data_IF_099242444658
#
_entry.id   IF_099242444658
#
_cell.length_a   1.000
_cell.length_b   1.000
_cell.length_c   1.000
_cell.angle_alpha   90.00
_cell.angle_beta   90.00
_cell.angle_gamma   90.00
#
_symmetry.space_group_name_H-M   'P 1'
#
loop_
_entity.id
_entity.type
_entity.pdbx_description
1 polymer ?
#
# COMPACT_ATOMS: atom_id res chain seq x y z
N UNK A 1 -16.72 28.04 25.93
CA UNK A 1 -16.37 26.80 27.19
C UNK A 1 -17.68 25.37 27.00
N UNK A 2 -17.22 23.97 27.07
CA UNK A 2 -18.09 22.96 26.29
C UNK A 2 -17.58 22.95 24.70
N UNK A 3 -17.61 22.28 23.94
CA UNK A 3 -16.59 21.17 24.13
C UNK A 3 -16.05 20.60 22.78
N UNK A 4 -15.21 20.16 21.92
CA UNK A 4 -15.15 19.58 21.05
C UNK A 4 -15.86 18.71 20.37
N UNK A 5 -16.04 19.26 19.37
CA UNK A 5 -16.52 19.02 17.68
C UNK A 5 -15.11 18.27 17.11
N UNK A 6 -14.89 17.28 16.96
CA UNK A 6 -13.40 16.76 15.87
C UNK A 6 -14.07 16.74 14.89
N UNK A 7 -14.07 18.63 14.27
CA UNK A 7 -13.62 18.29 12.95
C UNK A 7 -12.32 18.16 12.09
N UNK A 8 -12.43 16.29 12.09
CA UNK A 8 -11.99 15.67 11.32
C UNK A 8 -12.55 15.31 10.24
N UNK A 9 -12.51 16.53 9.50
CA UNK A 9 -12.96 17.30 7.82
C UNK A 9 -12.90 15.75 7.17
N UNK A 10 -13.64 14.57 6.65
CA UNK A 10 -14.08 14.54 5.88
C UNK A 10 -13.62 15.49 4.55
N UNK A 11 -13.29 15.99 4.46
CA UNK A 11 -13.12 16.64 2.70
C UNK A 11 -12.25 16.11 1.97
N UNK A 12 -11.56 15.07 2.14
CA UNK A 12 -11.11 14.20 1.21
C UNK A 12 -11.67 12.79 1.18
N UNK A 13 -12.71 12.31 2.01
CA UNK A 13 -13.36 11.35 1.98
C UNK A 13 -14.45 11.51 1.02
N UNK A 14 -15.42 12.62 0.77
CA UNK A 14 -15.80 12.70 -0.79
C UNK A 14 -15.01 13.32 -2.13
N UNK A 15 -14.14 13.40 -1.81
CA UNK A 15 -13.48 14.14 -3.01
C UNK A 15 -12.60 12.79 -3.47
N UNK A 16 -11.92 11.95 -2.89
CA UNK A 16 -11.25 11.04 -3.50
C UNK A 16 -11.50 9.49 -2.88
N UNK A 17 -12.59 8.87 -2.52
CA UNK A 17 -13.09 7.50 -2.58
C UNK A 17 -13.44 7.10 -4.23
N UNK A 18 -13.17 7.52 -5.46
CA UNK A 18 -13.36 7.44 -6.63
C UNK A 18 -12.07 6.94 -7.13
N UNK A 19 -11.04 6.56 -6.59
CA UNK A 19 -10.04 5.69 -7.42
C UNK A 19 -9.03 4.97 -6.39
N UNK A 20 -9.73 3.98 -5.64
CA UNK A 20 -9.45 2.99 -5.33
C UNK A 20 -8.44 2.10 -6.39
N UNK A 21 -7.00 2.12 -6.92
CA UNK A 21 -6.46 2.08 -7.79
C UNK A 21 -6.05 0.18 -7.92
N UNK A 22 -6.91 -0.25 -8.87
CA UNK A 22 -6.95 -1.85 -8.69
C UNK A 22 -5.75 -1.69 -9.82
N UNK A 23 -5.01 -2.70 -9.50
CA UNK A 23 -3.61 -2.94 -10.79
C UNK A 23 -3.10 -4.24 -10.57
N UNK A 24 -2.60 -4.36 -11.97
CA UNK A 24 -1.41 -6.24 -11.20
C UNK A 24 -0.33 -5.37 -12.05
N UNK A 25 0.42 -6.61 -10.97
CA UNK A 25 1.78 -6.03 -10.29
C UNK A 25 2.37 -7.10 -10.87
N UNK A 26 3.96 -6.98 -11.53
CA UNK A 26 4.22 -7.72 -12.21
C UNK A 26 6.24 -7.68 -11.60
N UNK A 27 6.23 -8.86 -10.42
CA UNK A 27 7.69 -8.22 -9.69
C UNK A 27 8.82 -9.58 -10.01
N UNK A 28 10.15 -8.78 -10.09
CA UNK A 28 11.52 -9.62 -10.15
C UNK A 28 11.89 -8.92 -9.02
N UNK A 29 13.03 -10.00 -8.05
CA UNK A 29 13.74 -10.01 -6.67
C UNK A 29 14.73 -10.35 -7.14
N UNK A 30 15.81 -9.86 -6.83
CA UNK A 30 17.61 -10.39 -6.49
C UNK A 30 18.19 -9.83 -5.67
N UNK A 31 19.35 -9.99 -5.56
CA UNK A 31 19.96 -9.59 -3.96
C UNK A 31 21.63 -9.74 -4.99
N UNK A 32 22.38 -8.21 -4.42
CA UNK A 32 23.60 -8.19 -4.46
C UNK A 32 24.41 -7.74 -3.85
N UNK A 33 25.96 -8.34 -4.13
CA UNK A 33 26.65 -8.45 -3.10
C UNK A 33 27.04 -7.03 -2.55
N UNK A 34 27.67 -6.69 -1.31
CA UNK A 34 28.38 -5.52 -1.25
C UNK A 34 29.39 -4.68 -2.26
N UNK A 35 29.89 -5.59 -2.32
CA UNK A 35 31.46 -5.29 -3.11
C UNK A 35 31.07 -4.93 -4.42
N UNK A 36 30.07 -5.37 -5.21
CA UNK A 36 29.62 -5.19 -6.50
C UNK A 36 28.75 -3.74 -6.38
N UNK A 37 28.14 -3.52 -5.58
CA UNK A 37 27.12 -2.48 -5.57
C UNK A 37 27.19 -1.25 -6.22
N UNK A 38 28.27 -0.82 -6.12
CA UNK A 38 28.77 0.74 -6.77
C UNK A 38 28.70 0.31 -8.51
N UNK A 39 29.59 -0.69 -9.06
CA UNK A 39 29.39 -1.08 -10.13
C UNK A 39 27.86 -1.62 -10.71
N UNK A 40 27.04 -2.01 -9.85
CA UNK A 40 25.99 -2.16 -10.25
C UNK A 40 24.79 -0.53 -10.53
N UNK A 41 25.22 0.06 -9.64
CA UNK A 41 24.54 1.04 -9.48
C UNK A 41 24.56 2.21 -11.12
N UNK A 42 26.17 2.31 -11.33
CA UNK A 42 26.99 2.57 -12.36
C UNK A 42 26.30 2.28 -13.68
N UNK A 43 26.02 0.53 -13.69
CA UNK A 43 25.41 -0.14 -15.04
C UNK A 43 23.92 0.41 -14.74
N UNK A 44 23.16 0.63 -13.72
CA UNK A 44 21.69 1.00 -13.77
C UNK A 44 21.51 2.25 -14.66
N UNK A 45 22.23 2.85 -14.09
CA UNK A 45 22.49 4.40 -14.20
C UNK A 45 22.36 4.77 -16.50
N UNK A 46 23.91 3.69 -16.54
CA UNK A 46 23.33 3.65 -18.08
C UNK A 46 22.79 3.06 -18.45
N UNK A 47 21.22 2.33 -18.45
CA UNK A 47 20.65 1.81 -18.64
C UNK A 47 19.24 2.03 -18.75
N UNK A 48 18.96 3.07 -17.82
CA UNK A 48 17.98 3.36 -16.92
C UNK A 48 17.62 4.83 -17.30
N UNK A 49 17.06 5.73 -16.51
CA UNK A 49 16.98 6.91 -16.71
C UNK A 49 17.89 7.66 -15.26
N UNK A 50 18.53 8.80 -15.70
CA UNK A 50 20.23 8.83 -14.74
C UNK A 50 19.80 9.48 -13.19
N UNK A 51 18.06 9.66 -13.04
CA UNK A 51 17.36 9.97 -11.63
C UNK A 51 17.77 9.26 -11.08
N UNK A 52 18.15 8.90 -10.30
CA UNK A 52 18.21 8.49 -8.53
C UNK A 52 18.00 9.27 -7.87
N UNK A 53 16.68 8.80 -6.87
CA UNK A 53 16.23 10.05 -5.63
C UNK A 53 16.70 9.06 -4.24
N UNK A 54 17.53 9.22 -3.10
CA UNK A 54 17.08 8.50 -2.04
C UNK A 54 15.69 9.47 -1.38
N UNK A 55 15.19 7.75 -0.97
CA UNK A 55 13.78 7.84 -0.10
C UNK A 55 14.17 7.26 1.32
N UNK A 56 13.69 7.78 2.19
CA UNK A 56 13.22 6.90 3.26
C UNK A 56 11.96 6.76 3.94
N UNK A 57 11.30 5.78 3.82
CA UNK A 57 10.04 5.31 4.69
C UNK A 57 9.74 4.51 5.81
N UNK A 58 8.82 4.72 6.07
CA UNK A 58 8.71 4.02 7.45
C UNK A 58 6.97 3.28 6.93
N UNK A 59 7.39 1.54 6.68
CA UNK A 59 5.50 1.16 6.81
C UNK A 59 5.57 0.45 8.36
N UNK A 60 4.05 0.30 8.23
CA UNK A 60 3.47 0.06 9.22
C UNK A 60 2.63 -1.18 8.50
N UNK A 61 2.41 -2.62 8.96
CA UNK A 61 1.48 -3.82 8.47
C UNK A 61 0.23 -3.78 9.62
N UNK A 62 -0.89 -3.66 8.67
CA UNK A 62 -1.87 -4.13 9.87
C UNK A 62 -2.61 -5.56 9.20
N UNK A 63 -3.15 -6.05 10.05
CA UNK A 63 -3.88 -7.58 9.82
C UNK A 63 -5.46 -7.59 9.84
N UNK A 64 -6.57 -7.55 9.06
CA UNK A 64 -8.09 -7.77 9.11
C UNK A 64 -8.58 -8.94 9.06
N UNK A 65 -8.98 -9.26 10.56
CA UNK A 65 -9.64 -10.84 10.34
C UNK A 65 -10.92 -10.39 9.81
N UNK A 66 -11.31 -11.02 8.49
CA UNK A 66 -12.61 -11.07 7.41
C UNK A 66 -14.23 -10.45 8.39
N UNK A 67 -14.17 -10.27 9.95
CA UNK A 67 -14.77 -10.27 10.39
C UNK A 67 -14.91 -8.92 11.13
N UNK A 68 -14.02 -7.62 10.95
CA UNK A 68 -14.53 -6.92 11.32
C UNK A 68 -14.59 -5.33 10.71
N UNK A 69 -14.10 -5.71 9.13
CA UNK A 69 -14.11 -4.53 8.64
C UNK A 69 -15.69 -3.50 8.21
N UNK A 70 -16.01 -2.27 8.62
CA UNK A 70 -17.58 -2.06 8.48
C UNK A 70 -17.71 -2.56 6.83
N UNK A 71 -19.00 -3.14 6.80
CA UNK A 71 -19.90 -3.39 5.73
C UNK A 71 -19.57 -1.80 4.51
N UNK A 72 -19.25 -0.94 4.76
CA UNK A 72 -19.52 0.24 3.57
C UNK A 72 -17.98 0.15 3.58
N UNK A 73 -16.72 0.01 4.06
CA UNK A 73 -15.52 -0.42 3.22
C UNK A 73 -15.47 -1.59 2.61
N UNK A 74 -16.05 -2.61 2.69
CA UNK A 74 -16.18 -3.67 2.13
C UNK A 74 -16.71 -3.65 0.63
N UNK A 75 -17.98 -2.74 0.41
CA UNK A 75 -18.66 -2.39 -0.74
C UNK A 75 -17.60 -1.66 -1.33
N UNK A 76 -16.64 -0.75 -0.84
CA UNK A 76 -16.32 0.97 -1.30
C UNK A 76 -14.82 0.16 -1.79
N UNK A 77 -14.12 -0.59 -0.98
CA UNK A 77 -12.80 -1.58 -1.40
C UNK A 77 -13.80 -2.77 -2.60
N UNK A 78 -14.43 -2.70 -2.72
CA UNK A 78 -14.82 -4.19 -4.10
C UNK A 78 -13.99 -5.14 -3.78
N UNK A 79 -13.76 -5.36 -2.33
CA UNK A 79 -13.33 -6.73 -1.66
C UNK A 79 -13.71 -7.82 -2.28
N UNK A 80 -14.54 -8.33 -3.28
CA UNK A 80 -14.50 -9.24 -4.02
C UNK A 80 -13.47 -9.61 -4.62
N UNK A 81 -12.97 -8.54 -4.95
CA UNK A 81 -11.19 -9.09 -6.04
C UNK A 81 -10.77 -9.84 -4.77
N UNK A 82 -10.51 -9.84 -3.30
CA UNK A 82 -9.62 -9.98 -2.80
C UNK A 82 -10.12 -11.98 -2.34
N UNK A 83 -9.54 -12.57 -3.00
CA UNK A 83 -10.17 -13.83 -3.48
C UNK A 83 -10.03 -14.39 -2.07
N UNK A 84 -11.13 -15.15 -1.27
CA UNK A 84 -10.67 -15.75 0.13
C UNK A 84 -9.62 -16.69 0.66
N UNK A 85 -8.42 -15.70 0.94
CA UNK A 85 -7.26 -15.85 1.27
C UNK A 85 -7.66 -16.76 2.61
N UNK A 86 -7.46 -18.26 2.88
CA UNK A 86 -7.19 -18.97 3.93
C UNK A 86 -6.66 -18.11 5.36
N UNK A 87 -6.10 -17.02 5.38
CA UNK A 87 -5.25 -15.96 6.20
C UNK A 87 -5.92 -14.73 5.98
N UNK A 88 -5.42 -13.81 7.34
CA UNK A 88 -6.14 -12.33 7.57
C UNK A 88 -5.40 -11.47 6.13
N UNK A 89 -6.20 -10.62 5.94
CA UNK A 89 -5.77 -9.75 5.01
C UNK A 89 -4.95 -8.60 5.44
N UNK A 90 -3.55 -8.52 4.60
CA UNK A 90 -2.82 -7.66 5.05
C UNK A 90 -2.46 -6.34 4.69
N UNK A 91 -2.73 -4.95 5.13
CA UNK A 91 -2.34 -3.62 4.49
C UNK A 91 -1.31 -3.47 4.73
N UNK A 92 -0.65 -2.25 4.13
CA UNK A 92 0.51 -2.13 3.80
C UNK A 92 0.28 -0.40 4.02
N UNK A 93 0.87 0.37 5.21
CA UNK A 93 0.58 1.48 5.22
C UNK A 93 1.70 2.32 5.62
N UNK A 94 2.45 2.73 4.27
CA UNK A 94 3.66 3.40 4.29
C UNK A 94 3.47 5.40 4.34
N UNK A 95 4.50 5.96 4.83
CA UNK A 95 4.50 7.39 4.81
C UNK A 95 6.40 7.23 4.38
N UNK A 96 6.02 8.60 3.93
CA UNK A 96 7.75 9.35 4.23
C UNK A 96 7.92 9.70 5.08
N UNK A 97 9.45 9.46 5.54
CA UNK A 97 10.39 10.37 6.01
C UNK A 97 10.77 11.56 5.78
N UNK A 98 11.27 11.61 4.73
CA UNK A 98 11.77 12.64 3.76
C UNK A 98 10.85 13.94 3.47
N UNK A 99 9.51 13.68 3.46
CA UNK A 99 8.38 14.43 3.25
C UNK A 99 7.17 14.20 4.51
N UNK A 100 7.55 14.41 5.35
CA UNK A 100 6.24 14.80 6.75
C UNK A 100 4.94 14.88 6.21
N UNK A 101 4.80 16.28 5.42
CA UNK A 101 3.61 16.47 5.23
C UNK A 101 2.94 15.80 3.82
N UNK A 102 3.49 15.06 3.43
CA UNK A 102 2.98 13.97 2.31
C UNK A 102 2.05 13.48 2.80
N UNK A 103 1.16 12.61 2.04
CA UNK A 103 -0.01 11.55 2.42
C UNK A 103 0.64 10.34 2.94
N UNK A 104 -0.14 9.43 3.21
CA UNK A 104 0.42 8.25 4.12
C UNK A 104 -0.44 7.24 2.57
N UNK A 105 0.67 6.41 2.14
CA UNK A 105 0.28 5.33 1.39
C UNK A 105 -0.71 3.94 1.83
N UNK A 106 -1.54 3.84 1.56
CA UNK A 106 -2.51 2.37 1.98
C UNK A 106 -2.23 1.30 1.02
N UNK A 107 -1.41 0.35 0.80
CA UNK A 107 -1.00 -0.70 -0.28
C UNK A 107 -2.15 -2.10 0.33
N UNK A 108 -2.87 -2.42 -0.27
CA UNK A 108 -2.67 -4.08 -0.19
C UNK A 108 -2.33 -4.63 -1.23
N UNK A 109 -1.51 -5.69 -0.93
CA UNK A 109 -0.74 -6.57 -1.51
C UNK A 109 -1.65 -7.96 -1.83
N UNK A 110 -2.01 -8.66 -3.00
CA UNK A 110 -2.59 -9.77 -2.72
C UNK A 110 -1.39 -11.31 -3.10
N UNK A 111 -1.62 -12.45 -2.79
CA UNK A 111 -1.01 -13.63 -2.88
C UNK A 111 -0.27 -13.42 -4.60
N UNK A 112 0.86 -13.96 -4.66
CA UNK A 112 1.03 -14.13 -6.27
C UNK A 112 -0.33 -14.79 -6.72
N UNK A 113 -0.98 -14.51 -7.79
CA UNK A 113 -1.94 -15.37 -8.74
C UNK A 113 -0.70 -16.64 -9.18
N UNK A 114 -1.66 -17.46 -9.33
CA UNK A 114 -1.54 -19.16 -9.63
C UNK A 114 -1.72 -18.85 -11.39
N UNK A 115 -0.15 -19.29 -11.55
CA UNK A 115 -0.03 -19.47 -13.18
C UNK A 115 -0.49 -20.47 -13.31
N UNK A 116 -1.18 -21.87 -14.03
CA UNK A 116 -1.64 -22.81 -14.17
C UNK A 116 -0.42 -23.17 -15.10
N UNK A 117 -0.51 -22.64 -15.86
CA UNK A 117 0.71 -23.13 -17.44
C UNK A 117 2.21 -22.42 -17.34
N UNK A 118 2.28 -22.22 -15.83
CA UNK A 118 4.22 -21.90 -15.89
C UNK A 118 4.57 -21.01 -17.04
N UNK A 119 4.08 -20.42 -17.78
CA UNK A 119 4.37 -19.42 -18.50
C UNK A 119 5.10 -18.08 -18.31
N UNK A 120 4.43 -17.65 -16.86
CA UNK A 120 4.89 -16.25 -16.39
C UNK A 120 6.20 -16.89 -15.88
N UNK A 121 7.21 -15.48 -16.25
CA UNK A 121 8.66 -16.26 -14.90
C UNK A 121 8.94 -14.90 -14.47
N UNK A 122 7.47 -14.34 -14.26
CA UNK A 122 7.69 -13.13 -12.75
C UNK A 122 6.43 -13.56 -11.96
N UNK A 123 6.56 -12.98 -11.10
CA UNK A 123 5.68 -13.00 -9.91
C UNK A 123 4.84 -12.26 -10.23
N UNK A 124 3.00 -12.65 -10.23
CA UNK A 124 2.34 -11.52 -10.73
C UNK A 124 1.12 -11.76 -9.90
N UNK A 125 0.99 -10.50 -9.04
CA UNK A 125 -0.37 -10.23 -7.92
C UNK A 125 -1.18 -9.22 -8.19
N UNK A 126 -1.70 -9.38 -7.76
CA UNK A 126 -2.93 -8.17 -7.56
C UNK A 126 -2.49 -6.99 -6.05
N UNK A 127 -3.03 -5.84 -6.44
CA UNK A 127 -2.27 -4.42 -5.64
C UNK A 127 -3.99 -3.82 -5.71
N UNK A 128 -3.78 -2.99 -4.52
CA UNK A 128 -4.70 -1.69 -4.58
C UNK A 128 -4.35 -0.93 -3.67
N UNK A 129 -4.12 0.35 -4.09
CA UNK A 129 -3.67 1.42 -3.44
C UNK A 129 -4.56 2.81 -3.31
N UNK A 130 -4.55 3.33 -2.04
CA UNK A 130 -4.90 4.89 -2.20
C UNK A 130 -4.24 5.51 -1.09
N UNK A 131 -4.00 7.03 -1.63
CA UNK A 131 -3.40 7.69 -0.55
C UNK A 131 -4.55 8.68 0.54
N UNK A 132 -4.21 8.44 1.86
CA UNK A 132 -5.02 9.18 2.37
C UNK A 132 -4.21 10.16 3.87
N UNK A 133 -4.70 11.17 4.48
CA UNK A 133 -3.82 11.78 5.37
C UNK A 133 -5.13 12.32 6.36
N UNK A 134 -4.56 11.81 7.64
CA UNK A 134 -5.39 12.45 9.18
C UNK A 134 -4.51 12.99 9.96
N UNK A 135 -5.10 13.41 10.76
CA UNK A 135 -4.52 14.53 11.96
C UNK A 135 -4.07 13.49 13.03
N UNK A 136 -4.95 12.38 12.73
CA UNK A 136 -4.49 11.42 13.86
C UNK A 136 -4.99 9.89 13.00
N UNK A 137 -3.52 9.09 12.68
CA UNK A 137 -3.69 7.97 11.47
C UNK A 137 -3.68 7.16 12.77
N UNK A 138 -3.15 6.85 12.61
CA UNK A 138 -3.19 5.53 13.95
C UNK A 138 -4.96 5.05 14.35
N UNK A 139 -5.46 6.44 15.02
CA UNK A 139 -6.87 6.56 15.66
C UNK A 139 -7.50 6.32 14.72
N UNK A 140 -7.54 7.10 13.10
CA UNK A 140 -8.41 6.79 12.05
C UNK A 140 -8.63 4.81 11.48
N UNK A 141 -7.14 4.48 11.52
CA UNK A 141 -7.34 2.94 10.65
C UNK A 141 -7.46 2.48 12.00
N UNK A 142 -7.48 2.43 13.15
CA UNK A 142 -8.00 2.07 14.11
C UNK A 142 -9.95 1.81 14.27
N UNK A 143 -9.90 3.03 13.60
CA UNK A 143 -11.92 2.86 13.68
C UNK A 143 -12.07 2.23 12.71
N UNK A 144 -11.58 2.09 11.58
CA UNK A 144 -11.73 1.60 10.43
C UNK A 144 -11.58 -0.06 10.43
N UNK A 145 -11.04 -0.75 11.39
CA UNK A 145 -10.98 -1.65 11.89
C UNK A 145 -9.25 -2.52 11.59
N UNK A 146 -8.55 -1.74 11.31
CA UNK A 146 -7.20 -2.23 10.93
C UNK A 146 -6.32 -2.68 12.53
N UNK A 147 -5.53 -3.05 12.62
CA UNK A 147 -5.07 -3.99 14.14
C UNK A 147 -3.99 -4.16 13.63
#
# INVERSE_FOLDING_TARGET
MLAGTNESYCILLEAYFGQWLMAQEYVLFGSVLDSVYTLLLERIKGLADPRSEAFSEHELVFANSDSRLLPSVYSLMDLTFIESSTGPITWHVRRSLDHPDAPFHLRYVGNPDPDENKKCPTIMRKTMDCLCSSNDMMGFLGNLGFR
#
